data_IF_153490812205
#
_entry.id   IF_153490812205
#
_cell.length_a   1.000
_cell.length_b   1.000
_cell.length_c   1.000
_cell.angle_alpha   90.00
_cell.angle_beta   90.00
_cell.angle_gamma   90.00
#
_symmetry.space_group_name_H-M   'P 1'
#
loop_
_entity.id
_entity.type
_entity.pdbx_description
1 polymer ?
#
# COMPACT_ATOMS: atom_id res chain seq x y z
N UNK A 1 11.99 1.41 3.73
CA UNK A 1 12.03 2.72 2.87
C UNK A 1 10.78 2.52 2.10
N UNK A 2 9.81 3.89 1.94
CA UNK A 2 8.54 3.46 2.01
C UNK A 2 8.59 3.16 0.20
N UNK A 3 8.45 1.52 -0.24
CA UNK A 3 8.24 2.15 -1.59
C UNK A 3 6.74 1.16 -1.78
N UNK A 4 6.14 1.83 -2.59
CA UNK A 4 4.71 1.20 -3.19
C UNK A 4 5.10 0.69 -4.65
N UNK A 5 4.89 -0.47 -5.07
CA UNK A 5 4.21 -0.44 -6.43
C UNK A 5 3.52 -0.86 -7.07
N UNK A 6 3.42 0.02 -8.15
CA UNK A 6 2.04 0.03 -8.73
C UNK A 6 2.00 -0.58 -10.04
N UNK A 7 1.38 -1.38 -10.53
CA UNK A 7 1.33 -2.11 -11.91
C UNK A 7 0.22 -1.11 -12.52
N UNK A 8 1.07 -0.66 -13.59
CA UNK A 8 0.17 0.54 -14.83
C UNK A 8 -0.30 -0.08 -16.03
N UNK A 9 -0.59 -1.52 -16.16
CA UNK A 9 -0.62 -2.54 -17.61
C UNK A 9 -2.52 -2.07 -17.98
N UNK A 10 -2.84 -1.81 -17.47
CA UNK A 10 -4.24 -0.64 -17.99
C UNK A 10 -4.05 0.54 -19.01
N UNK A 11 -4.32 0.26 -19.53
CA UNK A 11 -4.24 1.91 -20.92
C UNK A 11 -4.68 2.65 -19.97
N UNK A 12 -6.13 2.34 -19.75
CA UNK A 12 -6.11 3.89 -19.01
C UNK A 12 -5.72 4.22 -17.64
N UNK A 13 -4.73 3.70 -17.26
CA UNK A 13 -4.33 4.45 -16.31
C UNK A 13 -2.92 5.14 -16.41
N UNK A 14 -2.37 4.73 -18.15
CA UNK A 14 -0.98 5.61 -18.59
C UNK A 14 -1.83 6.56 -19.16
N UNK A 15 -2.53 6.57 -20.11
CA UNK A 15 -3.36 6.81 -21.27
C UNK A 15 -3.34 8.49 -20.40
N UNK A 16 -3.78 8.77 -19.73
CA UNK A 16 -4.27 10.15 -19.53
C UNK A 16 -2.98 10.94 -19.03
N UNK A 17 -1.69 9.86 -18.99
CA UNK A 17 -0.69 10.90 -18.33
C UNK A 17 -0.07 10.97 -19.68
N UNK A 18 0.31 10.29 -20.78
CA UNK A 18 0.48 10.26 -22.28
C UNK A 18 0.11 11.20 -22.43
N UNK A 19 -1.53 11.50 -23.00
CA UNK A 19 -2.10 12.65 -23.25
C UNK A 19 -1.80 13.85 -22.53
N UNK A 20 -1.45 14.29 -21.33
CA UNK A 20 -1.40 15.60 -20.79
C UNK A 20 -0.05 16.14 -19.92
N UNK A 21 1.44 15.29 -20.00
CA UNK A 21 2.55 15.58 -20.05
C UNK A 21 3.24 15.21 -20.76
N UNK A 22 3.88 15.21 -21.86
CA UNK A 22 4.85 14.95 -23.27
C UNK A 22 6.29 14.33 -21.97
N UNK A 23 6.35 15.11 -20.76
CA UNK A 23 7.85 15.03 -20.82
C UNK A 23 8.01 13.99 -18.92
N UNK A 24 6.53 13.26 -18.84
CA UNK A 24 6.82 13.09 -17.69
C UNK A 24 7.64 11.50 -17.75
N UNK A 25 7.58 10.65 -16.54
CA UNK A 25 8.41 9.59 -16.24
C UNK A 25 8.16 8.26 -17.18
N UNK A 26 6.69 8.23 -17.45
CA UNK A 26 5.99 7.32 -18.33
C UNK A 26 5.83 7.42 -19.63
N UNK A 27 5.74 8.87 -19.99
CA UNK A 27 5.86 8.70 -21.09
C UNK A 27 7.07 8.72 -21.72
N UNK A 28 8.68 8.78 -21.39
CA UNK A 28 10.08 8.88 -21.76
C UNK A 28 10.17 7.28 -21.50
N UNK A 29 9.68 6.66 -20.79
CA UNK A 29 9.85 5.16 -20.41
C UNK A 29 8.69 4.32 -21.37
N UNK A 30 7.79 4.21 -21.95
CA UNK A 30 7.19 3.94 -23.15
C UNK A 30 7.41 4.48 -24.75
N UNK A 31 7.96 5.62 -24.74
CA UNK A 31 8.32 6.36 -25.70
C UNK A 31 9.06 5.36 -26.62
N UNK A 32 8.23 5.28 -28.10
CA UNK A 32 9.08 4.28 -28.88
C UNK A 32 8.67 2.82 -28.83
N UNK A 33 8.02 2.50 -27.89
CA UNK A 33 7.30 1.03 -27.29
C UNK A 33 6.20 1.13 -28.11
N UNK A 34 6.08 0.15 -29.29
CA UNK A 34 4.60 -0.35 -28.86
C UNK A 34 3.33 -0.87 -28.05
N UNK A 35 2.73 0.32 -27.33
CA UNK A 35 1.37 0.23 -26.46
C UNK A 35 0.57 -0.71 -26.64
N UNK A 36 0.78 -1.34 -27.57
CA UNK A 36 -0.95 -1.96 -27.91
C UNK A 36 -0.03 -3.70 -27.69
N UNK A 37 1.13 -3.87 -26.97
CA UNK A 37 1.52 -5.17 -26.86
C UNK A 37 2.11 -4.73 -25.75
N UNK A 38 1.96 -3.77 -24.82
CA UNK A 38 1.95 -3.74 -23.21
C UNK A 38 1.28 -4.89 -22.15
N UNK A 39 2.23 -6.02 -21.90
CA UNK A 39 1.96 -6.60 -21.09
C UNK A 39 1.58 -6.58 -19.63
N UNK A 40 2.72 -5.90 -19.37
CA UNK A 40 3.36 -5.43 -17.93
C UNK A 40 3.93 -4.04 -17.91
N UNK A 41 3.72 -3.14 -17.26
CA UNK A 41 4.14 -1.66 -16.52
C UNK A 41 4.15 -1.77 -15.40
N UNK A 42 5.33 -1.85 -14.70
CA UNK A 42 5.04 -2.21 -13.16
C UNK A 42 6.24 -0.62 -12.73
N UNK A 43 5.82 0.34 -11.60
CA UNK A 43 6.60 1.29 -10.87
C UNK A 43 6.82 1.53 -9.97
N UNK A 44 7.64 1.89 -9.13
CA UNK A 44 8.09 2.03 -7.81
C UNK A 44 7.90 3.32 -7.77
N UNK A 45 6.89 3.93 -6.76
CA UNK A 45 6.55 4.76 -6.12
C UNK A 45 7.52 5.23 -4.50
N UNK A 46 8.80 5.46 -4.48
CA UNK A 46 9.55 5.86 -3.27
C UNK A 46 9.45 7.17 -2.40
N UNK A 47 9.38 6.37 -1.32
CA UNK A 47 8.74 7.77 -0.24
C UNK A 47 6.98 8.15 -0.52
N UNK A 48 6.27 7.48 -0.54
CA UNK A 48 4.72 7.69 -1.35
C UNK A 48 4.54 7.19 0.53
N UNK A 49 3.41 8.96 0.38
CA UNK A 49 2.44 8.83 1.57
C UNK A 49 1.01 8.56 1.09
N UNK A 50 0.30 7.60 2.31
CA UNK A 50 -1.14 7.36 1.95
C UNK A 50 -1.60 8.44 3.02
N UNK A 51 -2.26 8.96 2.83
CA UNK A 51 -3.58 10.00 3.63
C UNK A 51 -4.53 9.67 3.34
N UNK A 52 -5.66 9.34 4.10
CA UNK A 52 -6.88 8.72 4.18
C UNK A 52 -7.47 9.88 5.31
N UNK A 53 -8.57 10.90 4.49
CA UNK A 53 -10.21 11.41 5.84
C UNK A 53 -10.79 10.83 5.86
N UNK A 54 -11.79 11.21 7.21
CA UNK A 54 -12.86 10.72 7.39
C UNK A 54 -12.71 9.25 8.37
N UNK A 55 -11.81 8.99 8.47
CA UNK A 55 -11.61 7.73 9.48
C UNK A 55 -12.15 7.20 10.01
N UNK A 56 -13.12 6.49 10.38
CA UNK A 56 -13.94 5.62 11.32
C UNK A 56 -13.62 4.38 11.85
N UNK A 57 -12.08 3.58 11.60
CA UNK A 57 -11.74 2.46 11.74
C UNK A 57 -10.57 2.05 11.30
N UNK A 58 -9.89 1.85 12.44
CA UNK A 58 -8.60 1.51 11.96
C UNK A 58 -8.21 -0.03 12.96
N UNK A 59 -8.03 -0.80 12.07
CA UNK A 59 -7.76 -1.78 12.31
C UNK A 59 -6.52 -2.66 11.94
N UNK A 60 -5.00 -2.90 13.17
CA UNK A 60 -3.59 -3.33 12.63
C UNK A 60 -3.59 -4.48 13.53
N UNK A 61 -3.06 -5.21 12.52
CA UNK A 61 -1.81 -6.74 12.96
C UNK A 61 -0.58 -6.74 12.76
N UNK A 62 0.14 -6.79 13.00
CA UNK A 62 1.69 -6.72 13.90
C UNK A 62 2.29 -8.41 13.96
N UNK A 63 2.74 -8.95 12.77
CA UNK A 63 2.58 -9.93 13.23
C UNK A 63 4.60 -10.09 13.40
N UNK A 64 5.23 -10.91 14.80
CA UNK A 64 6.57 -10.82 14.66
C UNK A 64 6.86 -12.54 14.97
N UNK A 65 8.43 -12.79 15.13
CA UNK A 65 8.53 -14.27 15.39
C UNK A 65 7.76 -14.81 16.86
N UNK A 66 7.62 -13.71 17.55
CA UNK A 66 7.39 -14.06 19.06
C UNK A 66 5.89 -13.82 19.67
N UNK A 67 5.08 -13.53 18.26
CA UNK A 67 3.74 -13.35 18.81
C UNK A 67 3.12 -12.31 17.59
N UNK A 68 1.80 -11.82 17.59
CA UNK A 68 0.79 -10.90 17.15
C UNK A 68 0.64 -10.14 18.40
N UNK A 69 0.64 -8.85 17.78
CA UNK A 69 0.13 -7.63 18.41
C UNK A 69 -1.29 -7.13 17.50
N UNK A 70 -2.01 -6.43 18.42
CA UNK A 70 -3.30 -6.04 17.54
C UNK A 70 -3.41 -4.86 18.11
N UNK A 71 -3.83 -3.77 17.26
CA UNK A 71 -4.79 -2.35 17.71
C UNK A 71 -6.05 -2.30 16.59
N UNK A 72 -7.20 -2.02 17.61
CA UNK A 72 -8.40 -1.95 17.04
C UNK A 72 -8.78 -0.21 17.27
N UNK A 73 -9.52 0.36 16.39
CA UNK A 73 -9.98 1.64 16.70
C UNK A 73 -10.89 2.18 15.89
N UNK A 74 -12.09 2.53 16.46
CA UNK A 74 -13.65 2.78 15.25
C UNK A 74 -14.12 1.60 15.58
N UNK A 75 -16.09 1.23 16.03
CA UNK A 75 -16.43 0.01 16.57
C UNK A 75 -17.27 0.16 15.38
N UNK A 76 -17.62 1.32 14.55
CA UNK A 76 -19.17 0.80 13.54
C UNK A 76 -18.36 2.22 12.46
N UNK A 77 -19.26 1.14 11.59
CA UNK A 77 -19.81 1.77 10.04
C UNK A 77 -20.28 1.49 9.57
N UNK A 78 -20.48 2.61 8.01
CA UNK A 78 -22.17 2.50 7.35
C UNK A 78 -21.84 1.54 6.75
N UNK A 79 -22.96 1.40 5.56
CA UNK A 79 -23.09 0.76 4.48
C UNK A 79 -23.00 1.96 3.23
N UNK A 80 -22.30 1.64 2.22
CA UNK A 80 -21.38 2.77 1.57
C UNK A 80 -19.95 3.67 2.08
N UNK A 81 -19.36 3.32 2.94
CA UNK A 81 -18.18 3.67 3.93
C UNK A 81 -17.08 2.74 3.05
N UNK A 82 -16.08 3.58 2.53
CA UNK A 82 -14.80 2.68 2.41
C UNK A 82 -13.82 2.04 2.85
N UNK A 83 -13.30 1.22 2.41
CA UNK A 83 -12.23 0.86 3.07
C UNK A 83 -11.36 0.50 1.83
N UNK A 84 -9.70 0.38 2.93
CA UNK A 84 -8.28 -0.22 2.07
C UNK A 84 -7.58 -1.25 3.11
N UNK A 85 -7.15 -2.27 2.54
CA UNK A 85 -6.21 -2.93 3.15
C UNK A 85 -5.03 -2.33 2.38
N UNK A 86 -3.71 -2.64 3.68
CA UNK A 86 -2.02 -2.31 3.35
C UNK A 86 -1.95 -3.02 4.10
N UNK A 87 -0.40 -3.91 3.19
CA UNK A 87 0.42 -4.89 4.07
C UNK A 87 1.95 -4.78 3.40
N UNK A 88 2.35 -5.64 4.92
CA UNK A 88 4.04 -5.16 3.92
C UNK A 88 5.05 -6.04 5.48
N UNK A 89 6.01 -5.55 4.84
CA UNK A 89 7.26 -5.43 6.19
C UNK A 89 6.80 -4.38 7.11
N UNK A 90 7.14 -4.50 8.69
CA UNK A 90 7.51 -3.41 9.24
C UNK A 90 8.97 -3.02 9.27
N UNK A 91 8.85 -1.54 8.57
CA UNK A 91 10.46 -1.03 9.00
C UNK A 91 10.87 -0.54 10.18
N UNK A 92 10.31 -0.73 11.51
CA UNK A 92 10.32 -0.75 12.95
C UNK A 92 10.98 -2.02 13.66
N UNK A 93 10.59 -3.16 13.38
CA UNK A 93 10.69 -4.11 14.11
C UNK A 93 11.33 -5.20 12.55
N UNK A 94 12.70 -5.72 12.89
CA UNK A 94 12.99 -6.86 11.86
C UNK A 94 12.16 -8.41 12.07
N UNK A 95 12.11 -9.16 11.47
CA UNK A 95 11.26 -10.43 10.35
C UNK A 95 9.42 -10.36 11.03
N UNK A 96 9.16 -9.19 10.60
CA UNK A 96 7.84 -8.75 10.95
C UNK A 96 7.08 -8.08 9.88
N UNK A 97 5.92 -8.19 10.20
CA UNK A 97 4.82 -7.84 9.13
C UNK A 97 3.53 -7.32 9.72
N UNK A 98 3.41 -5.97 9.20
CA UNK A 98 1.97 -5.01 9.16
C UNK A 98 1.40 -5.24 7.98
N UNK A 99 -0.06 -5.52 8.74
CA UNK A 99 -1.52 -5.24 8.29
C UNK A 99 -1.98 -4.56 9.05
N UNK A 100 -3.13 -3.55 7.88
CA UNK A 100 -3.66 -2.52 8.46
C UNK A 100 -5.01 -2.47 7.65
N UNK A 101 -5.84 -2.41 7.95
CA UNK A 101 -7.35 -2.32 7.52
C UNK A 101 -7.49 -0.68 7.59
N UNK A 102 -8.17 -0.25 7.16
CA UNK A 102 -8.84 1.46 7.51
C UNK A 102 -10.35 1.16 6.97
N UNK A 103 -11.05 1.93 7.78
CA UNK A 103 -12.34 2.11 6.87
C UNK A 103 -12.86 3.66 7.28
N UNK A 104 -13.51 4.31 5.73
CA UNK A 104 -13.61 5.38 6.17
C UNK A 104 -14.35 6.03 5.21
N UNK A 105 -15.30 7.55 5.59
CA UNK A 105 -16.23 8.07 4.45
C UNK A 105 -15.41 8.75 3.71
N UNK A 106 -14.75 9.46 3.74
CA UNK A 106 -13.66 9.96 2.86
C UNK A 106 -12.86 9.75 2.05
N UNK A 107 -11.68 10.42 1.67
CA UNK A 107 -11.28 10.00 0.57
C UNK A 107 -9.78 9.40 0.57
N UNK A 108 -9.02 8.66 -0.21
CA UNK A 108 -7.57 8.32 -0.16
C UNK A 108 -6.78 8.88 -1.08
N UNK A 109 -5.71 9.71 -0.51
CA UNK A 109 -4.34 10.11 -1.58
C UNK A 109 -3.36 9.40 -1.78
N UNK A 110 -2.57 9.08 -2.39
CA UNK A 110 -1.56 8.57 -2.59
C UNK A 110 -0.67 9.53 -3.27
N UNK A 111 0.20 10.55 -2.02
CA UNK A 111 0.80 11.34 -2.50
C UNK A 111 2.61 11.14 -2.93
N UNK A 112 3.11 11.40 -3.68
CA UNK A 112 4.78 10.65 -4.01
C UNK A 112 4.97 12.81 -5.31
N UNK A 113 6.47 12.24 -5.22
CA UNK A 113 7.38 13.29 -5.59
C UNK A 113 7.53 12.78 -7.48
N UNK A 114 7.51 13.15 -8.48
CA UNK A 114 7.95 12.57 -9.62
C UNK A 114 9.12 12.17 -9.66
N UNK A 115 9.85 12.98 -9.37
CA UNK A 115 11.40 12.67 -8.88
C UNK A 115 11.71 10.97 -8.23
N UNK A 116 10.88 10.62 -7.39
CA UNK A 116 10.83 9.68 -6.38
C UNK A 116 10.29 8.22 -7.43
N UNK A 117 9.75 8.46 -8.63
CA UNK A 117 9.25 7.33 -9.04
C UNK A 117 10.24 6.47 -10.37
N UNK A 118 10.30 5.43 -10.18
CA UNK A 118 11.12 4.83 -10.53
C UNK A 118 10.43 3.39 -11.16
N UNK A 119 10.85 3.36 -12.79
CA UNK A 119 10.13 2.54 -13.68
C UNK A 119 10.87 1.19 -13.47
N UNK A 120 9.99 0.25 -13.03
CA UNK A 120 10.36 -1.21 -12.55
C UNK A 120 10.74 -2.33 -13.31
N UNK A 121 9.79 -2.23 -14.05
CA UNK A 121 9.85 -3.42 -15.22
C UNK A 121 8.58 -2.89 -16.48
N UNK A 122 9.35 -3.48 -17.70
CA UNK A 122 8.41 -3.31 -18.99
C UNK A 122 7.65 -4.75 -19.85
N UNK A 123 7.17 -5.16 -19.55
CA UNK A 123 6.75 -6.45 -20.79
C UNK A 123 7.83 -7.44 -19.91
N UNK A 124 7.87 -7.53 -18.60
CA UNK A 124 8.71 -8.82 -18.12
C UNK A 124 10.03 -8.33 -17.98
N UNK A 125 10.62 -7.44 -18.31
CA UNK A 125 11.98 -6.31 -18.64
C UNK A 125 12.01 -6.08 -17.43
N UNK A 126 12.97 -6.45 -16.43
CA UNK A 126 13.39 -5.85 -14.91
C UNK A 126 14.02 -4.13 -15.57
N UNK A 127 14.08 -3.06 -15.03
CA UNK A 127 15.11 -2.16 -14.89
C UNK A 127 15.67 -2.13 -13.79
N UNK A 128 15.31 -2.55 -12.61
CA UNK A 128 15.96 -2.34 -11.37
C UNK A 128 16.90 -3.57 -11.65
N UNK A 129 18.28 -3.06 -11.34
CA UNK A 129 19.77 -4.19 -11.44
C UNK A 129 19.51 -4.27 -9.59
N UNK A 130 20.13 -5.88 -9.67
CA UNK A 130 20.62 -6.29 -7.75
C UNK A 130 21.75 -4.98 -6.91
N UNK A 131 21.92 -4.44 -8.07
CA UNK A 131 23.05 -3.71 -7.05
C UNK A 131 22.05 -2.11 -6.54
N UNK A 132 20.83 -1.75 -7.24
CA UNK A 132 19.97 -0.60 -7.23
C UNK A 132 18.85 -1.51 -5.49
N UNK A 133 18.98 -2.93 -5.80
CA UNK A 133 18.35 -3.15 -4.73
C UNK A 133 18.55 -3.26 -3.42
N UNK A 134 20.45 -3.36 -3.35
CA UNK A 134 21.47 -3.41 -2.58
C UNK A 134 21.10 -1.97 -2.15
N UNK A 135 21.18 -0.81 -2.72
CA UNK A 135 21.14 0.66 -2.52
C UNK A 135 19.98 0.63 -1.95
N UNK A 136 18.70 0.75 -2.20
CA UNK A 136 17.35 0.81 -1.78
C UNK A 136 17.63 0.04 -0.24
N UNK A 137 17.75 -1.16 -0.29
CA UNK A 137 17.66 -2.04 1.14
C UNK A 137 18.78 -1.52 2.23
N UNK A 138 19.93 -1.43 1.93
CA UNK A 138 21.64 -0.85 2.68
C UNK A 138 21.29 0.67 3.87
N UNK A 139 20.15 1.02 3.24
CA UNK A 139 19.88 2.05 4.06
C UNK A 139 18.40 1.94 5.19
N UNK A 140 17.64 1.22 4.60
CA UNK A 140 17.23 1.26 5.70
C UNK A 140 17.13 -0.06 6.78
N UNK A 141 17.94 -0.87 6.48
CA UNK A 141 18.73 -2.38 7.74
C UNK A 141 19.40 -1.12 8.82
N UNK A 142 20.70 -0.56 8.39
CA UNK A 142 21.06 1.13 8.89
C UNK A 142 19.93 1.84 9.95
N UNK A 143 18.94 1.69 8.88
CA UNK A 143 17.88 2.81 9.98
C UNK A 143 17.11 2.00 11.32
N UNK A 144 16.59 0.81 10.68
CA UNK A 144 15.61 -0.11 11.77
C UNK A 144 16.93 -0.75 12.98
N UNK A 145 18.31 -1.10 12.75
CA UNK A 145 18.94 -1.71 13.86
C UNK A 145 19.35 0.09 14.82
N UNK A 146 19.22 0.95 14.13
CA UNK A 146 19.88 2.03 15.09
C UNK A 146 18.51 3.02 15.74
N UNK A 147 17.16 2.67 15.70
CA UNK A 147 15.69 2.85 16.19
C UNK A 147 15.61 2.28 17.64
N UNK A 148 16.07 1.21 17.93
CA UNK A 148 16.30 -0.37 18.72
C UNK A 148 14.53 0.52 19.83
N UNK A 149 13.92 0.33 19.59
CA UNK A 149 12.51 0.86 19.88
C UNK A 149 11.91 -0.48 20.22
N UNK A 150 11.09 -0.44 21.30
CA UNK A 150 10.29 -1.76 22.04
C UNK A 150 9.15 -1.52 21.49
N UNK A 151 8.88 -3.12 21.07
CA UNK A 151 7.78 -3.00 20.41
C UNK A 151 6.32 -2.52 21.92
N UNK A 152 6.37 -2.78 23.05
CA UNK A 152 5.98 -2.12 24.29
C UNK A 152 5.86 -0.18 23.75
N UNK A 153 6.50 -0.19 23.54
CA UNK A 153 6.54 1.60 23.30
C UNK A 153 5.75 1.97 22.27
N UNK A 154 4.73 0.95 21.40
CA UNK A 154 3.95 1.67 20.67
C UNK A 154 2.74 1.28 20.56
N UNK A 155 2.28 1.31 22.17
CA UNK A 155 0.94 1.05 22.62
C UNK A 155 -0.31 0.30 22.09
N UNK A 156 0.04 -0.45 21.29
CA UNK A 156 -1.06 -1.75 20.81
C UNK A 156 -1.72 -1.63 22.08
N UNK A 157 -3.27 -1.90 21.82
CA UNK A 157 -4.46 -2.07 22.63
C UNK A 157 -4.74 -3.69 23.04
N UNK A 158 -4.00 -4.01 22.12
CA UNK A 158 -4.85 -5.56 21.63
C UNK A 158 -5.86 -6.08 21.90
N UNK A 159 -6.39 -5.28 21.55
CA UNK A 159 -7.92 -5.59 20.67
C UNK A 159 -7.93 -6.46 19.17
N UNK A 160 -7.84 -7.51 19.35
CA UNK A 160 -8.14 -7.79 18.10
C UNK A 160 -9.74 -7.44 17.73
N UNK A 161 -9.86 -7.09 16.11
CA UNK A 161 -10.32 -6.78 15.61
C UNK A 161 -11.68 -8.46 14.61
N UNK A 162 -12.37 -9.04 14.64
CA UNK A 162 -12.64 -10.11 13.40
C UNK A 162 -12.56 -9.55 11.89
N UNK A 163 -12.65 -8.45 12.01
CA UNK A 163 -12.29 -8.00 10.42
C UNK A 163 -11.46 -8.16 9.76
N UNK A 164 -10.00 -8.28 10.63
CA UNK A 164 -8.87 -8.53 9.71
C UNK A 164 -8.91 -10.38 9.65
N UNK A 165 -9.73 -11.05 9.69
CA UNK A 165 -9.63 -12.25 9.00
C UNK A 165 -10.92 -11.78 8.08
N UNK A 166 -10.31 -12.43 6.82
CA UNK A 166 -10.73 -12.88 4.90
C UNK A 166 -12.34 -13.39 5.15
N UNK A 167 -12.59 -14.01 6.21
CA UNK A 167 -13.83 -15.00 5.97
C UNK A 167 -14.78 -13.97 7.06
N UNK A 168 -14.64 -13.10 7.74
CA UNK A 168 -15.73 -12.35 8.31
C UNK A 168 -15.23 -10.72 7.48
N UNK A 169 -14.47 -10.26 7.11
CA UNK A 169 -14.58 -8.81 5.95
C UNK A 169 -15.56 -9.24 4.55
N UNK A 170 -15.23 -10.13 4.37
CA UNK A 170 -16.04 -10.38 3.03
C UNK A 170 -17.77 -10.78 3.41
N UNK A 171 -17.85 -10.30 4.64
CA UNK A 171 -19.20 -10.40 4.80
C UNK A 171 -20.30 -8.88 5.32
N UNK A 172 -18.90 -8.28 5.37
CA UNK A 172 -19.58 -6.96 5.27
C UNK A 172 -19.17 -6.03 4.24
N UNK A 173 -17.89 -6.46 3.48
CA UNK A 173 -17.46 -5.35 2.18
C UNK A 173 -17.66 -6.38 1.06
N UNK A 174 -18.23 -5.57 -0.14
CA UNK A 174 -17.58 -5.78 -1.49
C UNK A 174 -16.33 -5.72 -1.97
N UNK A 175 -15.56 -6.40 -2.49
CA UNK A 175 -14.26 -6.76 -2.81
C UNK A 175 -14.50 -6.88 -4.76
N UNK A 176 -14.95 -6.19 -4.95
CA UNK A 176 -14.96 -5.81 -6.42
C UNK A 176 -13.75 -4.55 -7.14
N UNK A 177 -13.30 -4.52 -8.41
CA UNK A 177 -12.44 -3.51 -8.94
C UNK A 177 -13.31 -2.07 -8.69
N UNK A 178 -15.04 -2.10 -9.08
CA UNK A 178 -15.41 -0.79 -8.96
C UNK A 178 -15.48 -0.41 -7.56
N UNK A 179 -15.49 -1.07 -6.40
CA UNK A 179 -15.64 -0.33 -5.21
C UNK A 179 -15.31 -1.33 -3.67
N UNK A 180 -13.80 -0.93 -2.89
CA UNK A 180 -14.00 -1.24 -1.94
C UNK A 180 -14.70 -0.76 -1.28
N UNK A 181 -16.20 -1.08 -0.74
CA UNK A 181 -17.35 -0.62 -0.11
C UNK A 181 -17.53 -1.33 1.03
N UNK A 182 -18.14 -0.53 2.48
CA UNK A 182 -19.32 -1.36 3.18
C UNK A 182 -20.11 -1.97 2.38
N UNK A 183 -20.96 -3.05 2.47
CA UNK A 183 -22.19 -3.65 1.81
C UNK A 183 -23.28 -3.61 3.07
N UNK A 184 -22.70 -4.08 4.62
CA UNK A 184 -23.35 -4.05 5.61
C UNK A 184 -23.00 -3.11 6.80
N UNK A 185 -24.12 -2.52 7.67
CA UNK A 185 -23.42 -2.05 8.77
C UNK A 185 -22.63 -2.64 9.66
N UNK A 186 -21.84 -1.76 10.69
CA UNK A 186 -21.43 -2.81 11.59
C UNK A 186 -21.06 -1.91 12.69
N UNK A 187 -21.24 -2.85 14.18
CA UNK A 187 -20.96 -2.40 15.21
C UNK A 187 -20.41 -3.41 16.41
N UNK A 188 -19.70 -2.96 17.14
CA UNK A 188 -18.65 -3.77 17.76
C UNK A 188 -19.66 -4.13 19.05
#
# INVERSE_FOLDING_TARGET
>A
MNNIVINMDDELGYDAILKKNNNSIVVRALKGLNIDELDMFTLMLQRAEVTASGIKCVYIKLSTSTGDYYHSTGNEFNVGDKYIWLAGDCSDFENSTVKIMLVFDGGINLNFHESDVIVESINFNNFIKPEDIDKFNKAQDSFISLKSRRIEDFGFNNIKSALLEFDKSIKYFDYSETGNTAIRNYKF
#
